data_IF_695395434677
#
_entry.id   IF_695395434677
#
_cell.length_a   1.000
_cell.length_b   1.000
_cell.length_c   1.000
_cell.angle_alpha   90.00
_cell.angle_beta   90.00
_cell.angle_gamma   90.00
#
_symmetry.space_group_name_H-M   'P 1'
#
loop_
_entity.id
_entity.type
_entity.pdbx_description
1 polymer ?
#
# COMPACT_ATOMS: atom_id res chain seq x y z
N UNK A 1 4.24 -17.47 7.00
CA UNK A 1 3.84 -16.83 5.70
C UNK A 1 3.00 -15.55 6.51
N UNK A 2 3.86 -14.51 6.77
CA UNK A 2 3.02 -13.06 6.56
C UNK A 2 2.25 -12.74 5.98
N UNK A 3 1.23 -12.14 6.71
CA UNK A 3 -0.18 -11.39 6.10
C UNK A 3 -0.29 -10.07 5.29
N UNK A 4 0.69 -9.93 4.05
CA UNK A 4 0.43 -8.65 3.92
C UNK A 4 -0.54 -7.44 3.72
N UNK A 5 -1.69 -8.81 3.60
CA UNK A 5 -2.69 -7.87 3.27
C UNK A 5 -3.56 -6.83 4.53
N UNK A 6 -3.26 -7.43 5.92
CA UNK A 6 -3.51 -6.24 6.61
C UNK A 6 -2.41 -5.12 7.02
N UNK A 7 -1.02 -4.64 6.15
CA UNK A 7 -0.82 -3.96 5.83
C UNK A 7 -0.68 -2.83 4.50
N UNK A 8 -0.88 -3.42 3.64
CA UNK A 8 -1.07 -3.12 2.56
C UNK A 8 -2.30 -2.86 1.92
N UNK A 9 -2.89 -1.89 0.95
CA UNK A 9 -3.90 -1.75 0.69
C UNK A 9 -4.10 -1.07 -0.75
N UNK A 10 -4.57 -1.44 -1.74
CA UNK A 10 -4.67 -0.71 -3.23
C UNK A 10 -6.12 0.06 -3.41
N UNK A 11 -5.64 0.89 -3.18
CA UNK A 11 -7.08 2.34 -3.73
C UNK A 11 -7.11 2.81 -4.83
N UNK A 12 -7.72 2.70 -5.59
CA UNK A 12 -7.89 3.51 -6.53
C UNK A 12 -7.77 4.84 -6.62
N UNK A 13 -8.22 5.72 -5.59
CA UNK A 13 -8.57 6.71 -5.37
C UNK A 13 -7.40 7.44 -4.82
N UNK A 14 -6.06 6.78 -4.19
CA UNK A 14 -4.67 7.21 -3.63
C UNK A 14 -4.04 6.28 -4.44
N UNK A 15 -2.74 7.17 -5.16
CA UNK A 15 -1.73 7.12 -5.21
C UNK A 15 -2.08 6.39 -6.55
N UNK A 16 -3.30 6.76 -7.47
CA UNK A 16 -3.73 6.08 -8.58
C UNK A 16 -3.62 4.12 -9.05
N UNK A 17 -3.88 4.00 -7.38
CA UNK A 17 -4.24 2.51 -7.45
C UNK A 17 -3.53 1.84 -7.41
N UNK A 18 -2.02 2.09 -6.84
CA UNK A 18 -0.68 1.49 -6.40
C UNK A 18 -0.87 1.03 -4.87
N UNK A 19 -0.26 -0.43 -5.15
CA UNK A 19 0.11 -0.91 -3.71
C UNK A 19 0.11 0.53 -2.12
N UNK A 20 -0.32 0.61 -1.33
CA UNK A 20 -0.02 1.70 -0.46
C UNK A 20 0.24 1.04 0.74
N UNK A 21 1.23 1.43 1.78
CA UNK A 21 0.88 0.89 3.19
C UNK A 21 -0.29 1.56 3.88
N UNK A 22 -0.85 0.66 4.38
CA UNK A 22 -2.45 1.24 5.29
C UNK A 22 -2.42 2.19 6.13
N UNK A 23 -2.65 3.72 6.38
CA UNK A 23 -3.42 4.51 6.81
C UNK A 23 -1.73 5.89 6.24
N UNK A 24 -1.14 5.49 5.50
CA UNK A 24 -0.19 6.22 4.87
C UNK A 24 -0.74 6.58 3.79
N UNK A 25 0.33 7.31 2.87
CA UNK A 25 0.19 7.97 1.38
C UNK A 25 1.56 7.15 0.57
N UNK A 26 2.15 6.09 1.12
CA UNK A 26 3.54 5.94 1.05
C UNK A 26 3.11 4.77 -0.02
N UNK A 27 3.69 4.56 -1.35
CA UNK A 27 3.94 3.56 -1.79
C UNK A 27 4.81 2.58 -1.31
N UNK A 28 4.36 0.87 -1.93
CA UNK A 28 5.60 -0.10 -1.32
C UNK A 28 6.99 0.44 -2.33
N UNK A 29 6.52 0.54 -3.16
CA UNK A 29 7.78 0.99 -4.33
C UNK A 29 8.49 2.14 -3.71
N UNK A 30 7.95 2.90 -2.66
CA UNK A 30 9.30 4.20 -2.60
C UNK A 30 10.30 3.79 -0.86
N UNK A 31 9.63 1.82 -0.72
CA UNK A 31 10.25 1.87 0.61
C UNK A 31 11.70 0.43 -0.21
N UNK A 32 10.95 0.16 -1.16
CA UNK A 32 11.73 -1.10 -1.62
C UNK A 32 12.56 -1.06 -3.11
#
# INVERSE_FOLDING_TARGET
MIDYKKYIEINSELRFGKPVIIGTRITVFDVL
#
